data_IF_183531983336
#
_entry.id   IF_183531983336
#
_cell.length_a   1.000
_cell.length_b   1.000
_cell.length_c   1.000
_cell.angle_alpha   90.00
_cell.angle_beta   90.00
_cell.angle_gamma   90.00
#
_symmetry.space_group_name_H-M   'P 1'
#
loop_
_entity.id
_entity.type
_entity.pdbx_description
1 polymer ?
#
# COMPACT_ATOMS: atom_id res chain seq x y z
N UNK A 1 8.65 18.25 6.67
CA UNK A 1 8.03 17.15 6.72
C UNK A 1 9.00 16.42 6.32
N UNK A 2 8.91 15.10 7.49
CA UNK A 2 9.52 13.86 7.31
C UNK A 2 8.92 12.79 6.43
N UNK A 3 9.25 11.69 5.88
CA UNK A 3 8.60 10.59 5.04
C UNK A 3 7.44 10.34 5.54
N UNK A 4 7.80 9.79 7.36
CA UNK A 4 7.28 9.60 8.44
C UNK A 4 5.49 10.27 8.70
N UNK A 5 5.85 11.35 8.66
CA UNK A 5 5.08 12.49 8.61
C UNK A 5 3.74 12.71 7.50
N UNK A 6 4.56 12.61 6.14
CA UNK A 6 3.95 11.89 5.07
C UNK A 6 2.84 11.16 4.82
N UNK A 7 3.46 10.50 5.44
CA UNK A 7 2.43 8.85 5.46
C UNK A 7 1.46 9.24 6.68
N UNK A 8 1.43 10.02 7.13
CA UNK A 8 0.14 10.36 7.96
C UNK A 8 -1.24 11.03 7.40
N UNK A 9 -0.39 12.00 6.29
CA UNK A 9 -1.52 12.39 5.56
C UNK A 9 -2.59 11.31 4.79
N UNK A 10 -3.78 11.90 4.79
CA UNK A 10 -5.08 11.06 4.04
C UNK A 10 -4.97 10.91 2.91
N UNK A 11 -4.45 11.94 2.40
CA UNK A 11 -4.41 11.97 0.43
C UNK A 11 -3.50 11.47 0.26
N UNK A 12 -1.89 11.90 0.89
CA UNK A 12 -1.09 10.79 0.60
C UNK A 12 -1.59 9.44 0.47
N UNK A 13 -1.74 8.84 1.58
CA UNK A 13 -2.75 7.76 2.05
C UNK A 13 -3.08 6.58 1.10
N UNK A 14 -4.44 7.63 0.56
CA UNK A 14 -4.70 7.36 -0.97
C UNK A 14 -4.08 6.82 -1.73
N UNK A 15 -3.11 7.61 -2.10
CA UNK A 15 -2.35 7.94 -3.39
C UNK A 15 -1.59 6.57 -3.14
N UNK A 16 -0.52 6.28 -2.19
CA UNK A 16 -0.38 5.19 -1.98
C UNK A 16 -0.84 3.67 -2.32
N UNK A 17 -1.78 3.95 -1.92
CA UNK A 17 -3.03 2.24 -1.63
C UNK A 17 -3.84 2.63 -2.91
N UNK A 18 -3.83 3.60 -3.87
CA UNK A 18 -3.85 3.24 -5.36
C UNK A 18 -2.68 2.75 -5.71
N UNK A 19 -1.36 3.14 -5.85
CA UNK A 19 0.05 2.78 -6.43
C UNK A 19 -0.18 0.74 -5.83
N UNK A 20 -0.30 0.50 -4.56
CA UNK A 20 -0.58 -1.03 -4.13
C UNK A 20 -1.43 -1.32 -4.78
N UNK A 21 -3.35 -1.20 -5.11
CA UNK A 21 -4.03 -2.01 -6.11
C UNK A 21 -3.16 -2.09 -7.37
N UNK A 22 -2.80 -1.16 -7.94
CA UNK A 22 -2.15 -1.19 -9.73
C UNK A 22 -0.87 -2.43 -9.12
N UNK A 23 -0.24 -1.87 -8.17
CA UNK A 23 0.36 -2.79 -8.32
C UNK A 23 0.25 -4.95 -7.93
N UNK A 24 -0.68 -5.16 -6.77
CA UNK A 24 -1.41 -6.04 -6.94
C UNK A 24 -2.21 -6.64 -8.33
N UNK A 25 -2.77 -5.56 -8.51
CA UNK A 25 -3.57 -6.13 -9.91
C UNK A 25 -2.55 -6.51 -10.92
N UNK A 26 -1.18 -6.18 -11.14
CA UNK A 26 -0.76 -6.19 -11.99
C UNK A 26 -0.04 -7.90 -11.60
N UNK A 27 0.17 -8.30 -10.67
CA UNK A 27 1.17 -9.85 -10.32
C UNK A 27 -0.28 -10.70 -10.95
N UNK A 28 -1.47 -9.98 -10.45
CA UNK A 28 -2.51 -11.23 -10.67
C UNK A 28 -3.09 -11.49 -12.06
N UNK A 29 -2.63 -10.39 -12.77
CA UNK A 29 -2.93 -10.66 -14.11
C UNK A 29 -1.81 -11.02 -15.00
N UNK A 30 -0.34 -11.29 -14.54
CA UNK A 30 0.78 -11.42 -14.83
C UNK A 30 0.67 -13.28 -14.67
N UNK A 31 -0.09 -13.71 -13.39
CA UNK A 31 -0.14 -14.66 -13.03
C UNK A 31 -1.32 -15.70 -13.52
N UNK A 32 -1.81 -15.03 -14.53
CA UNK A 32 -3.36 -15.44 -15.41
C UNK A 32 -4.59 -15.41 -14.31
N UNK A 33 -4.43 -14.99 -13.04
CA UNK A 33 -5.56 -15.43 -11.91
C UNK A 33 -6.57 -13.79 -12.26
N UNK A 34 -7.87 -14.32 -11.65
CA UNK A 34 -8.76 -13.06 -11.58
C UNK A 34 -8.38 -11.99 -11.02
N UNK A 35 -8.56 -10.70 -11.34
CA UNK A 35 -8.18 -9.64 -10.45
C UNK A 35 -9.14 -9.64 -8.91
N UNK A 36 -8.28 -9.36 -8.05
CA UNK A 36 -9.20 -9.27 -6.90
C UNK A 36 -9.80 -7.74 -6.87
N UNK A 37 -11.21 -7.99 -6.19
CA UNK A 37 -11.75 -6.47 -5.91
C UNK A 37 -11.41 -6.00 -4.52
N UNK A 38 -11.29 -4.52 -5.25
CA UNK A 38 -10.67 -3.83 -4.20
C UNK A 38 -11.85 -3.10 -3.04
N UNK A 39 -11.87 -3.17 -1.94
CA UNK A 39 -13.38 -2.24 -1.56
C UNK A 39 -12.22 -1.37 -0.49
N UNK A 40 -12.94 0.46 -0.21
CA UNK A 40 -12.69 1.30 0.21
C UNK A 40 -12.88 1.85 1.68
N UNK A 41 -12.62 0.99 2.72
CA UNK A 41 -13.42 2.14 4.13
C UNK A 41 -12.30 2.19 5.04
N UNK A 42 -12.64 3.64 5.64
CA UNK A 42 -11.72 4.66 5.96
C UNK A 42 -10.71 5.32 5.19
N UNK A 43 -11.03 5.37 4.02
CA UNK A 43 -9.82 5.87 3.27
C UNK A 43 -8.67 4.70 3.12
N UNK A 44 -8.83 3.72 3.12
CA UNK A 44 -7.78 2.49 2.93
C UNK A 44 -8.41 1.78 2.02
N UNK A 45 -7.75 1.00 1.37
CA UNK A 45 -7.99 -0.42 0.63
C UNK A 45 -7.88 -1.89 1.28
N UNK A 46 -9.11 -2.61 1.28
CA UNK A 46 -9.32 -3.30 1.89
C UNK A 46 -9.44 -4.98 0.60
N UNK A 47 -9.75 -5.60 1.62
CA UNK A 47 -9.62 -6.86 0.36
C UNK A 47 -10.68 -8.22 1.40
N UNK A 48 -11.40 -8.39 0.89
CA UNK A 48 -12.38 -9.65 1.40
C UNK A 48 -11.34 -11.13 1.85
N UNK A 49 -11.07 -11.48 0.40
CA UNK A 49 -9.66 -12.71 0.62
C UNK A 49 -8.02 -12.09 1.50
N UNK A 50 -8.30 -12.79 2.42
CA UNK A 50 -7.17 -12.71 3.82
C UNK A 50 -5.60 -12.62 3.23
N UNK A 51 -5.24 -12.98 1.83
CA UNK A 51 -4.85 -13.29 1.43
C UNK A 51 -4.21 -12.27 0.52
N UNK A 52 -5.06 -11.61 -0.25
CA UNK A 52 -4.90 -10.48 -0.69
C UNK A 52 -4.29 -9.13 0.46
N UNK A 53 -5.55 -9.31 1.46
CA UNK A 53 -5.01 -8.07 2.38
C UNK A 53 -4.13 -8.45 3.01
N UNK A 54 -3.06 -9.52 2.96
CA UNK A 54 -1.97 -9.76 3.95
C UNK A 54 -0.84 -9.11 2.79
N UNK A 55 -1.23 -9.20 1.49
CA UNK A 55 -0.26 -8.96 0.41
C UNK A 55 0.08 -7.27 0.36
N UNK A 56 -1.36 -6.49 0.72
CA UNK A 56 -1.60 -5.33 0.83
C UNK A 56 -0.68 -4.94 2.32
N UNK A 57 -0.78 -5.39 2.91
CA UNK A 57 -0.49 -5.16 4.10
C UNK A 57 1.51 -4.96 4.35
N UNK A 58 1.99 -5.91 3.80
CA UNK A 58 3.60 -5.79 3.35
C UNK A 58 3.71 -5.15 2.40
N UNK A 59 2.86 -4.41 1.15
CA UNK A 59 3.43 -3.50 0.52
C UNK A 59 3.62 -1.86 1.79
N UNK A 60 2.26 -1.57 2.62
CA UNK A 60 2.47 -0.59 3.74
C UNK A 60 3.37 -1.02 4.86
N UNK A 61 3.89 -1.76 4.60
CA UNK A 61 4.50 -2.08 6.27
C UNK A 61 6.14 -1.63 4.96
N UNK A 62 6.30 -2.00 4.17
CA UNK A 62 7.83 -1.77 3.01
C UNK A 62 7.24 0.22 3.26
N UNK A 63 6.27 0.18 2.58
CA UNK A 63 6.73 2.04 2.46
C UNK A 63 7.08 2.82 3.51
N UNK A 64 6.52 2.12 5.03
CA UNK A 64 7.08 2.77 6.25
C UNK A 64 8.13 2.56 6.91
N UNK A 65 8.64 1.64 6.14
CA UNK A 65 10.56 0.91 6.74
C UNK A 65 10.98 1.78 5.67
N UNK A 66 10.52 1.77 4.64
CA UNK A 66 11.48 2.95 3.46
C UNK A 66 11.50 4.56 3.99
N UNK A 67 9.75 4.83 4.61
CA UNK A 67 10.45 5.89 4.96
C UNK A 67 11.29 6.43 6.31
N UNK A 68 11.11 5.35 7.19
CA UNK A 68 11.80 5.43 8.43
C UNK A 68 13.13 5.40 8.06
N UNK A 69 13.89 4.37 7.17
CA UNK A 69 15.35 4.60 6.32
C UNK A 69 15.74 5.97 6.07
N UNK A 70 14.78 6.77 5.15
CA UNK A 70 14.96 7.89 4.14
C UNK A 70 14.94 8.89 5.63
N UNK A 71 14.27 8.73 6.51
CA UNK A 71 14.46 9.91 7.54
C UNK A 71 15.66 10.26 8.26
N UNK A 72 15.78 8.87 9.19
CA UNK A 72 17.34 8.39 9.34
C UNK A 72 18.48 9.08 8.57
N UNK A 73 18.78 8.61 7.00
CA UNK A 73 19.31 9.57 6.76
C UNK A 73 19.94 10.97 6.31
N UNK A 74 18.47 11.53 6.56
CA UNK A 74 18.61 12.72 6.38
C UNK A 74 19.05 13.06 7.64
N UNK A 75 19.05 12.72 8.71
CA UNK A 75 19.11 13.22 10.10
C UNK A 75 20.83 13.76 10.86
#
# INVERSE_FOLDING_TARGET
>A
MTHIEMLKDPNFKRNLDNKIVAHINHEFSKAGRELPLPKFRDNLVTYDDPNVMKLVNRCRTGAVLLAQLLDEKSS
#
